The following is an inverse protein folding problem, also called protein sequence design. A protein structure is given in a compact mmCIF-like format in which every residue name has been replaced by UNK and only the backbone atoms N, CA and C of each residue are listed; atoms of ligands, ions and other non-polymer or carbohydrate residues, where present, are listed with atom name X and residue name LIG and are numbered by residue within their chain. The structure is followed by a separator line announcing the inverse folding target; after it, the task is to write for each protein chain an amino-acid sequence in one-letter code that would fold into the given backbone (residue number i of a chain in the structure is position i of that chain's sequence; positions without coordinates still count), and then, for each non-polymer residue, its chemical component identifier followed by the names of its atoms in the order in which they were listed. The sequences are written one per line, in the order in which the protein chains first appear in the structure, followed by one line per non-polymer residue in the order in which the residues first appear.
data_IF_419208787948
#
_entry.id   IF_419208787948
#
_cell.length_a   1.000
_cell.length_b   1.000
_cell.length_c   1.000
_cell.angle_alpha   90.00
_cell.angle_beta   90.00
_cell.angle_gamma   90.00
#
_symmetry.space_group_name_H-M   'P 1'
#
loop_
_entity.id
_entity.type
_entity.pdbx_description
1 polymer ?
#
# COMPACT_ATOMS: atom_id res chain seq x y z
N UNK A 1 0.32 -10.22 -13.86
CA UNK A 1 -0.30 -9.33 -12.77
C UNK A 1 -1.08 -10.23 -11.46
N UNK A 2 -0.19 -9.93 -10.35
CA UNK A 2 -0.78 -10.58 -9.20
C UNK A 2 -1.17 -9.62 -8.18
N UNK A 3 -2.19 -10.34 -7.39
CA UNK A 3 -3.18 -9.93 -6.96
C UNK A 3 -2.33 -10.28 -5.10
N UNK A 4 -2.41 -9.87 -3.67
CA UNK A 4 -1.91 -10.69 -3.14
C UNK A 4 -2.54 -9.68 -2.02
N UNK A 5 -3.97 -10.45 -1.28
CA UNK A 5 -4.08 -10.23 0.27
C UNK A 5 -3.22 -9.80 1.35
N UNK A 6 -2.43 -8.88 1.61
CA UNK A 6 -1.33 -8.46 2.53
C UNK A 6 -1.71 -8.91 3.65
N UNK A 7 -2.53 -7.86 4.35
CA UNK A 7 -3.37 -8.00 5.54
C UNK A 7 -5.55 -7.79 5.53
N UNK A 8 -6.22 -7.71 6.71
CA UNK A 8 -7.86 -7.32 6.23
C UNK A 8 -8.06 -6.31 5.34
N UNK A 9 -6.94 -4.90 5.54
CA UNK A 9 -7.45 -3.46 4.45
C UNK A 9 -6.66 -3.73 3.46
N UNK A 10 -5.26 -4.31 3.03
CA UNK A 10 -4.61 -4.04 2.53
C UNK A 10 -4.44 -5.16 1.16
N UNK A 11 -4.15 -4.94 0.04
CA UNK A 11 -4.06 -6.01 -0.93
C UNK A 11 -3.06 -4.99 -1.93
N UNK A 12 -2.16 -5.65 -2.06
CA UNK A 12 -1.24 -5.44 -2.95
C UNK A 12 -1.50 -5.81 -4.53
N UNK A 13 -1.52 -4.87 -5.70
CA UNK A 13 -1.30 -5.96 -6.70
C UNK A 13 0.09 -4.95 -7.62
N UNK A 14 1.06 -6.05 -8.26
CA UNK A 14 1.65 -6.30 -8.87
C UNK A 14 1.46 -5.93 -10.43
N UNK A 15 1.88 -5.14 -10.95
CA UNK A 15 1.55 -4.34 -12.32
C UNK A 15 2.52 -4.44 -13.21
N UNK A 16 4.25 -4.66 -12.74
CA UNK A 16 4.95 -4.87 -13.56
C UNK A 16 6.25 -4.93 -12.51
N UNK A 17 7.54 -5.30 -12.97
CA UNK A 17 9.05 -5.70 -12.16
C UNK A 17 8.99 -4.70 -11.27
N UNK A 18 8.67 -2.86 -11.67
CA UNK A 18 8.86 -2.21 -10.46
C UNK A 18 7.86 -1.00 -10.51
N UNK A 19 6.40 -1.82 -10.61
CA UNK A 19 4.98 -1.03 -10.35
C UNK A 19 4.51 -1.86 -9.54
N UNK A 20 3.98 -0.98 -8.66
CA UNK A 20 2.48 -2.00 -7.53
C UNK A 20 1.85 -1.27 -7.09
N UNK A 21 0.32 -1.76 -7.23
CA UNK A 21 -0.88 -0.38 -6.37
C UNK A 21 -1.17 -1.37 -4.87
N UNK A 22 -1.29 -0.59 -4.54
CA UNK A 22 -1.85 -0.67 -2.56
C UNK A 22 -3.09 -0.10 -2.57
N UNK A 23 -3.48 -1.72 -2.78
CA UNK A 23 -5.33 -0.94 -2.56
C UNK A 23 -5.84 -0.78 -1.02
N UNK A 24 -6.09 -0.21 -0.36
CA UNK A 24 -6.65 0.36 1.11
C UNK A 24 -7.87 0.51 1.16
N UNK A 25 -8.60 -0.42 2.04
CA UNK A 25 -10.35 -0.13 2.56
C UNK A 25 -10.03 0.35 4.15
N UNK A 26 -9.47 1.29 3.99
CA UNK A 26 -9.39 1.93 6.15
C UNK A 26 -8.58 2.96 5.83
N UNK A 27 -9.15 4.35 6.01
CA UNK A 27 -8.37 5.82 6.18
C UNK A 27 -7.05 5.67 7.33
N UNK A 28 -7.00 4.88 8.50
CA UNK A 28 -6.46 5.00 9.64
C UNK A 28 -4.45 3.98 8.83
N UNK A 29 -5.29 2.99 8.16
CA UNK A 29 -4.15 2.38 7.49
C UNK A 29 -3.55 3.22 6.08
N UNK A 30 -4.25 3.57 5.65
CA UNK A 30 -4.12 4.40 4.62
C UNK A 30 -2.82 6.08 5.34
N UNK A 31 -3.49 6.44 5.92
CA UNK A 31 -2.54 7.75 6.57
C UNK A 31 -1.13 6.87 7.10
N UNK A 32 -1.29 5.95 7.65
CA UNK A 32 -0.37 5.14 8.52
C UNK A 32 0.98 4.68 6.61
N UNK A 33 -0.03 4.12 6.19
CA UNK A 33 1.18 3.82 5.10
C UNK A 33 1.51 5.60 3.82
N UNK A 34 0.84 5.95 4.02
CA UNK A 34 1.55 7.02 3.34
C UNK A 34 2.54 7.75 4.01
N UNK A 35 2.68 7.84 5.11
CA UNK A 35 3.52 8.36 5.84
C UNK A 35 4.59 7.20 5.47
N UNK A 36 4.89 5.99 5.85
CA UNK A 36 5.74 5.00 5.37
C UNK A 36 6.31 5.10 4.03
N UNK A 37 5.76 5.17 3.54
CA UNK A 37 6.20 5.44 1.60
C UNK A 37 6.93 6.55 1.54
N UNK A 38 6.67 8.08 2.11
CA UNK A 38 6.72 9.11 1.68
C UNK A 38 8.20 9.41 2.20
N UNK A 39 7.82 9.06 3.69
CA UNK A 39 9.16 9.78 4.67
C UNK A 39 10.18 8.23 5.39
N UNK A 40 9.38 7.13 5.38
CA UNK A 40 10.74 6.04 5.72
C UNK A 40 10.97 5.46 4.90
N UNK A 41 10.31 5.27 3.90
CA UNK A 41 10.78 4.41 3.00
C UNK A 41 11.60 5.64 1.66
N UNK A 42 11.20 6.41 1.62
CA UNK A 42 11.75 7.64 0.68
C UNK A 42 11.37 7.73 -0.42
N UNK A 43 10.29 6.79 -0.78
CA UNK A 43 9.07 6.49 -2.13
C UNK A 43 8.52 8.09 -2.40
N UNK A 44 8.73 9.24 -1.47
CA UNK A 44 7.82 10.27 -2.63
C UNK A 44 7.66 10.93 -3.44
N UNK A 45 8.59 10.55 -4.51
CA UNK A 45 8.45 10.95 -6.09
C UNK A 45 8.07 9.51 -6.72
N UNK A 46 8.10 8.60 -6.51
CA UNK A 46 7.36 7.04 -6.49
C UNK A 46 6.08 6.79 -6.24
N UNK A 47 5.39 7.64 -5.59
CA UNK A 47 4.40 7.10 -5.22
C UNK A 47 3.25 8.18 -6.06
N UNK A 48 2.01 8.16 -6.30
CA UNK A 48 1.03 8.90 -6.67
C UNK A 48 -0.20 7.94 -5.92
N UNK A 49 -1.49 9.00 -5.37
CA UNK A 49 -2.23 8.81 -4.30
C UNK A 49 -3.70 8.82 -5.46
N UNK A 50 -4.48 8.21 -5.28
CA UNK A 50 -5.88 8.09 -5.71
C UNK A 50 -6.87 7.34 -4.62
N UNK A 51 -8.29 7.68 -5.05
CA UNK A 51 -9.08 6.96 -4.83
C UNK A 51 -10.16 6.88 -5.64
N UNK A 52 -11.14 4.95 -4.92
CA UNK A 52 -12.55 4.93 -5.74
C UNK A 52 -13.18 4.45 -4.62
N UNK A 53 -14.54 4.17 -5.42
CA UNK A 53 -15.84 3.60 -4.78
C UNK A 53 -16.02 2.27 -5.18
N UNK A 54 -15.81 1.46 -4.43
CA UNK A 54 -15.45 -0.18 -3.75
C UNK A 54 -16.88 -0.62 -2.94
N UNK A 55 -18.08 -0.96 -3.86
CA UNK A 55 -19.00 -1.14 -3.13
C UNK A 55 -20.02 -0.23 -2.73
N UNK A 56 -19.46 1.08 -2.62
CA UNK A 56 -20.05 1.91 -2.22
C UNK A 56 -19.65 2.86 -1.11
N UNK A 57 -18.40 1.81 -0.68
CA UNK A 57 -17.05 2.54 0.13
C UNK A 57 -15.95 3.12 -0.39
N UNK A 58 -14.81 3.88 0.10
CA UNK A 58 -14.12 4.95 -0.13
C UNK A 58 -12.87 3.49 -0.26
N UNK A 59 -12.08 3.29 -1.44
CA UNK A 59 -10.78 2.43 -1.64
C UNK A 59 -10.07 3.23 -1.66
N UNK A 60 -9.19 3.70 -0.45
CA UNK A 60 -7.95 4.31 -0.93
C UNK A 60 -6.74 3.44 -2.22
N UNK A 61 -5.91 4.34 -2.95
CA UNK A 61 -4.91 3.99 -3.80
C UNK A 61 -3.95 4.62 -3.63
N UNK A 62 -2.44 3.55 -3.94
CA UNK A 62 -1.34 4.24 -3.18
C UNK A 62 -0.52 3.27 -4.87
N UNK A 63 -0.49 4.08 -5.56
CA UNK A 63 0.53 3.58 -6.89
C UNK A 63 1.66 4.02 -6.67
N UNK A 64 2.80 2.68 -6.83
CA UNK A 64 4.44 2.85 -6.79
C UNK A 64 4.78 2.73 -7.80
N UNK A 65 5.78 3.61 -8.49
CA UNK A 65 6.33 3.20 -9.46
C UNK A 65 7.90 3.40 -9.84
N UNK A 66 9.02 3.29 -10.09
CA UNK A 66 10.52 2.80 -10.65
C UNK A 66 11.11 2.52 -9.62
N UNK A 67 9.98 1.34 -8.97
CA UNK A 67 10.59 0.86 -7.88
C UNK A 67 11.45 -0.70 -7.74
N UNK A 68 11.71 -1.24 -8.01
CA UNK A 68 11.78 -2.59 -8.37
C UNK A 68 11.56 -3.45 -6.76
N UNK A 69 11.14 -4.55 -7.61
CA UNK A 69 10.62 -5.52 -6.43
C UNK A 69 10.73 -6.06 -5.46
N UNK A 70 12.70 -6.01 -6.01
CA UNK A 70 13.55 -6.55 -4.69
C UNK A 70 13.39 -5.48 -3.52
N UNK A 71 13.46 -4.09 -4.08
CA UNK A 71 13.41 -2.66 -3.23
C UNK A 71 11.85 -2.38 -2.19
N UNK A 72 10.70 -2.62 -3.34
CA UNK A 72 9.40 -2.74 -2.93
C UNK A 72 9.34 -3.86 -1.80
N UNK A 73 9.86 -5.80 -1.27
CA UNK A 73 10.18 -6.32 -0.82
C UNK A 73 10.37 -6.00 0.30
N UNK A 74 11.77 -5.79 0.41
CA UNK A 74 12.48 -5.22 1.17
C UNK A 74 12.11 -4.23 2.52
N UNK A 75 11.59 -3.07 2.00
CA UNK A 75 10.93 -2.10 2.60
C UNK A 75 9.31 -2.14 2.70
N UNK A 76 8.89 -2.89 2.29
CA UNK A 76 7.22 -2.77 2.94
C UNK A 76 7.03 -3.74 3.36
N UNK A 77 7.84 -5.06 3.05
CA UNK A 77 7.07 -6.15 3.83
C UNK A 77 7.90 -6.72 5.30
N UNK A 78 8.30 -5.10 5.64
CA UNK A 78 8.74 -5.19 7.08
C UNK A 78 7.48 -4.76 8.03
N UNK A 79 6.17 -4.27 7.03
CA UNK A 79 5.28 -3.96 7.66
C UNK A 79 4.14 -5.18 8.07
N UNK A 80 4.55 -5.78 9.12
CA UNK A 80 3.95 -7.30 9.82
C UNK A 80 2.34 -6.84 9.03
N UNK A 81 1.54 -8.18 9.01
CA UNK A 81 0.35 -7.76 8.39
C UNK A 81 -0.46 -7.69 9.82
N UNK A 82 0.11 -8.19 11.10
CA UNK A 82 -1.22 -8.26 12.31
C UNK A 82 -0.73 -6.53 12.52
N UNK A 83 0.61 -5.95 12.58
CA UNK A 83 0.72 -4.08 12.93
C UNK A 83 -0.68 -3.55 11.97
N UNK A 84 -0.35 -3.58 10.32
CA UNK A 84 -1.51 -2.97 9.66
C UNK A 84 -2.80 -3.15 9.87
N UNK A 85 -3.57 -4.81 10.71
CA UNK A 85 -4.66 -4.92 11.29
C UNK A 85 -4.98 -4.08 12.29
N UNK A 86 -4.06 -4.02 13.43
CA UNK A 86 -4.20 -3.27 14.70
C UNK A 86 -4.60 -1.94 14.52
N UNK A 87 -3.66 -1.19 13.50
CA UNK A 87 -3.77 0.34 12.92
C UNK A 87 -5.57 0.79 12.80
N UNK A 88 -5.82 -0.31 11.99
CA UNK A 88 -7.69 -0.19 11.82
C UNK A 88 -8.32 -0.44 13.05
N UNK A 89 -7.98 -1.07 14.15
CA UNK A 89 -9.08 -1.43 14.90
C UNK A 89 -8.30 -0.66 16.25
N UNK A 90 -7.52 -0.09 16.03
CA UNK A 90 -7.40 1.41 17.69
C UNK A 90 -8.38 2.62 16.43
#
# INVERSE_FOLDING_TARGET
MFDVQYSENVSIQQLSDDAFLLKINDAKVYQYLLTQCEKEFGWERSIQKSQNFFNGDIEYLINVSDIPLENFGRDFFMLEPELLNNIAKS
#
